data_IF_654220929451
#
_entry.id   IF_654220929451
#
_cell.length_a   1.000
_cell.length_b   1.000
_cell.length_c   1.000
_cell.angle_alpha   90.00
_cell.angle_beta   90.00
_cell.angle_gamma   90.00
#
_symmetry.space_group_name_H-M   'P 1'
#
loop_
_entity.id
_entity.type
_entity.pdbx_description
1 polymer ?
#
# COMPACT_ATOMS: atom_id res chain seq x y z
N UNK A 1 54.26 59.52 -28.55
CA UNK A 1 53.09 58.89 -27.78
C UNK A 1 52.15 57.84 -28.25
N UNK A 2 52.76 56.91 -26.98
CA UNK A 2 51.52 55.79 -26.86
C UNK A 2 51.11 55.40 -25.74
N UNK A 3 49.73 55.32 -25.14
CA UNK A 3 49.14 54.37 -24.71
C UNK A 3 48.84 53.34 -24.46
N UNK A 4 49.79 52.36 -23.66
CA UNK A 4 49.30 50.45 -23.88
C UNK A 4 47.86 50.11 -23.56
N UNK A 5 47.24 49.58 -24.63
CA UNK A 5 46.36 48.87 -23.94
C UNK A 5 46.65 47.53 -23.27
N UNK A 6 46.58 47.55 -21.98
CA UNK A 6 47.00 46.42 -20.66
C UNK A 6 46.53 46.35 -19.84
N UNK A 7 45.20 47.37 -19.70
CA UNK A 7 44.06 47.00 -18.55
C UNK A 7 42.57 46.42 -18.80
N UNK A 8 42.57 45.99 -19.51
CA UNK A 8 41.11 45.20 -20.18
C UNK A 8 41.13 43.76 -19.19
N UNK A 9 42.12 42.95 -19.49
CA UNK A 9 42.36 41.43 -19.51
C UNK A 9 42.04 41.37 -17.58
N UNK A 10 42.00 41.71 -16.64
CA UNK A 10 42.40 41.37 -15.47
C UNK A 10 41.30 41.71 -14.73
N UNK A 11 39.89 42.40 -14.80
CA UNK A 11 39.21 42.88 -14.26
C UNK A 11 37.67 42.03 -14.52
N UNK A 12 38.27 40.23 -15.31
CA UNK A 12 37.13 39.75 -15.63
C UNK A 12 37.56 38.52 -14.77
N UNK A 13 38.95 38.38 -14.25
CA UNK A 13 39.32 37.37 -13.74
C UNK A 13 38.76 37.42 -12.25
N UNK A 14 38.51 38.68 -11.61
CA UNK A 14 38.23 38.43 -10.53
C UNK A 14 37.20 38.53 -9.90
N UNK A 15 36.06 38.90 -10.52
CA UNK A 15 34.34 38.76 -10.27
C UNK A 15 33.58 37.36 -10.26
N UNK A 16 34.68 36.20 -10.73
CA UNK A 16 34.26 35.26 -10.83
C UNK A 16 34.27 33.98 -9.87
N UNK A 17 35.17 34.57 -8.58
CA UNK A 17 35.89 33.92 -7.79
C UNK A 17 35.09 34.22 -6.53
N UNK A 18 33.52 35.15 -6.19
CA UNK A 18 32.89 34.87 -5.11
C UNK A 18 31.22 34.08 -5.18
N UNK A 19 31.73 33.54 -6.00
CA UNK A 19 30.14 32.70 -6.59
C UNK A 19 29.65 31.56 -5.94
N UNK A 20 31.24 31.11 -5.20
CA UNK A 20 31.07 29.61 -4.85
C UNK A 20 30.74 29.27 -3.17
N UNK A 21 30.17 30.19 -2.36
CA UNK A 21 29.53 30.43 -1.01
C UNK A 21 28.48 29.78 -0.60
N UNK A 22 27.90 28.72 -0.43
CA UNK A 22 26.30 28.55 -0.24
C UNK A 22 25.50 27.95 -0.98
N UNK A 23 26.13 26.78 -1.53
CA UNK A 23 25.32 25.40 -1.50
C UNK A 23 25.72 24.10 -1.28
N UNK A 24 25.64 24.37 0.39
CA UNK A 24 25.95 23.53 1.32
C UNK A 24 24.38 22.87 1.31
N UNK A 25 23.75 22.41 0.49
CA UNK A 25 22.62 21.45 0.39
C UNK A 25 23.39 20.58 1.32
N UNK A 26 23.28 20.41 2.22
CA UNK A 26 23.51 19.15 3.76
C UNK A 26 22.07 17.82 2.82
N UNK A 27 23.21 17.19 1.86
CA UNK A 27 22.39 15.47 1.57
C UNK A 27 22.00 15.20 2.92
N UNK A 28 20.60 15.12 3.41
CA UNK A 28 20.21 14.75 3.64
C UNK A 28 19.76 13.64 2.98
N UNK A 29 20.48 12.88 2.50
CA UNK A 29 20.43 10.86 1.89
C UNK A 29 19.31 10.67 2.45
N UNK A 30 17.69 10.87 2.69
CA UNK A 30 16.71 10.38 2.55
C UNK A 30 16.69 9.97 0.53
N UNK A 31 17.13 8.56 0.63
CA UNK A 31 15.93 8.42 -0.99
C UNK A 31 14.90 8.71 -0.77
N UNK A 32 14.50 9.23 -2.24
CA UNK A 32 13.09 9.70 -2.75
C UNK A 32 12.10 8.15 -1.87
N UNK A 33 11.49 9.05 -1.04
CA UNK A 33 10.48 7.79 -0.90
C UNK A 33 9.82 7.41 -1.53
N UNK A 34 9.67 5.63 -1.98
CA UNK A 34 9.18 5.65 -3.55
C UNK A 34 7.66 5.66 -3.06
N UNK A 35 6.87 6.87 -3.48
CA UNK A 35 5.41 6.78 -3.35
C UNK A 35 4.58 6.34 -4.40
N UNK A 36 3.86 5.20 -4.01
CA UNK A 36 2.39 4.54 -4.51
C UNK A 36 1.79 5.61 -5.12
N UNK A 37 1.51 5.70 -6.17
CA UNK A 37 -0.05 6.38 -6.61
C UNK A 37 -1.34 5.88 -6.79
N UNK A 38 -0.98 4.50 -6.54
CA UNK A 38 -2.59 3.74 -6.77
C UNK A 38 -3.56 3.71 -6.19
N UNK A 39 -4.81 3.64 -6.58
CA UNK A 39 -6.20 4.59 -5.69
C UNK A 39 -6.25 3.27 -4.60
N UNK A 40 -5.80 2.41 -4.30
CA UNK A 40 -5.95 1.56 -3.55
C UNK A 40 -5.30 2.06 -1.97
N UNK A 41 -4.09 2.83 -2.25
CA UNK A 41 -3.93 3.77 -1.30
C UNK A 41 -5.16 4.54 -0.64
N UNK A 42 -4.95 4.07 1.06
CA UNK A 42 -5.76 4.92 1.71
C UNK A 42 -6.64 4.00 3.07
N UNK A 43 -7.14 4.21 3.78
CA UNK A 43 -8.14 3.16 5.15
C UNK A 43 -9.31 2.44 4.18
N UNK A 44 -9.21 1.12 4.47
CA UNK A 44 -10.74 0.06 3.77
C UNK A 44 -11.35 -0.59 4.60
N UNK A 45 -12.44 -0.30 5.47
CA UNK A 45 -13.08 -1.31 6.15
C UNK A 45 -13.82 -2.31 5.00
N UNK A 46 -13.46 -3.37 6.21
CA UNK A 46 -14.38 -4.86 5.77
C UNK A 46 -16.30 -4.31 6.20
N UNK A 47 -16.60 -4.28 5.01
CA UNK A 47 -18.57 -4.16 4.71
C UNK A 47 -19.18 -5.68 4.33
N UNK A 48 -18.35 -6.41 3.82
CA UNK A 48 -19.15 -7.82 3.76
C UNK A 48 -18.11 -8.87 3.48
N UNK A 49 -18.73 -10.17 3.47
CA UNK A 49 -18.28 -11.15 2.62
C UNK A 49 -19.07 -12.48 2.48
N UNK A 50 -18.99 -12.22 0.66
CA UNK A 50 -20.10 -12.85 -0.35
C UNK A 50 -19.25 -14.13 -1.19
N UNK A 51 -20.39 -14.90 -1.37
CA UNK A 51 -20.03 -15.46 -2.59
C UNK A 51 -19.82 -14.58 -3.75
N UNK A 52 -19.10 -15.44 -4.74
CA UNK A 52 -19.25 -15.30 -6.02
C UNK A 52 -20.79 -14.51 -7.05
N UNK A 53 -21.69 -15.21 -6.33
CA UNK A 53 -22.78 -15.34 -6.78
C UNK A 53 -23.49 -13.87 -6.15
N UNK A 54 -23.19 -13.36 -5.01
CA UNK A 54 -23.20 -11.77 -4.10
C UNK A 54 -24.18 -12.61 -2.96
N UNK A 55 -24.68 -13.76 -2.45
CA UNK A 55 -24.65 -14.29 -1.64
C UNK A 55 -24.63 -14.09 0.04
N UNK A 56 -24.62 -13.68 0.95
CA UNK A 56 -23.57 -14.22 2.01
C UNK A 56 -23.61 -15.51 2.13
N UNK A 57 -22.03 -15.32 3.12
CA UNK A 57 -21.77 -16.48 2.79
C UNK A 57 -22.57 -17.59 4.35
N UNK A 58 -22.68 -18.83 4.40
CA UNK A 58 -24.04 -19.35 5.26
C UNK A 58 -22.42 -19.61 6.44
N UNK A 59 -21.38 -19.61 6.65
CA UNK A 59 -20.52 -19.87 7.65
C UNK A 59 -20.31 -18.19 8.40
N UNK A 60 -20.70 -16.93 7.63
CA UNK A 60 -20.42 -15.98 8.08
C UNK A 60 -20.67 -15.79 9.69
N UNK A 61 -22.26 -16.33 10.37
CA UNK A 61 -22.45 -16.41 11.84
C UNK A 61 -21.35 -17.03 12.58
N UNK A 62 -20.72 -18.12 12.40
CA UNK A 62 -19.83 -18.63 12.68
C UNK A 62 -18.68 -17.79 12.96
N UNK A 63 -18.26 -17.51 11.63
CA UNK A 63 -17.24 -16.26 12.08
C UNK A 63 -16.82 -14.78 12.87
N UNK A 64 -18.48 -14.36 13.31
CA UNK A 64 -18.96 -13.22 13.91
C UNK A 64 -18.74 -13.60 15.11
N UNK A 65 -19.38 -15.20 15.15
CA UNK A 65 -19.25 -15.50 16.95
C UNK A 65 -17.99 -15.37 17.16
N UNK A 66 -16.53 -15.59 16.71
CA UNK A 66 -15.73 -15.74 17.10
C UNK A 66 -14.91 -14.14 17.02
N UNK A 67 -14.75 -13.41 15.86
CA UNK A 67 -14.77 -11.65 15.72
C UNK A 67 -15.80 -11.05 15.39
N UNK A 68 -16.69 -10.83 17.01
CA UNK A 68 -17.86 -10.01 16.79
C UNK A 68 -17.36 -8.70 16.03
N UNK A 69 -15.98 -8.11 16.16
CA UNK A 69 -15.65 -6.75 15.58
C UNK A 69 -15.53 -6.99 13.89
N UNK A 70 -15.52 -8.37 13.47
CA UNK A 70 -15.26 -8.66 11.67
C UNK A 70 -15.41 -7.57 10.99
N UNK A 71 -16.81 -6.50 10.98
CA UNK A 71 -16.89 -5.77 10.15
C UNK A 71 -16.42 -4.03 10.38
N UNK A 72 -15.79 -4.04 11.52
CA UNK A 72 -14.97 -2.84 12.26
C UNK A 72 -13.13 -2.97 11.31
N UNK A 73 -12.97 -4.01 10.99
CA UNK A 73 -11.02 -4.52 10.25
C UNK A 73 -11.27 -3.14 9.31
N UNK A 74 -10.10 -2.94 9.43
CA UNK A 74 -9.73 -1.59 8.31
C UNK A 74 -8.46 -2.61 8.10
N UNK A 75 -8.30 -2.25 6.86
CA UNK A 75 -6.80 -2.70 5.93
C UNK A 75 -6.56 -1.02 5.52
N UNK A 76 -5.11 -0.57 6.15
CA UNK A 76 -4.59 0.96 5.71
C UNK A 76 -3.61 -0.19 4.47
N UNK A 77 -3.22 0.93 3.36
CA UNK A 77 -2.65 0.42 2.34
C UNK A 77 -1.54 1.64 2.59
N UNK A 78 -0.69 2.06 2.83
CA UNK A 78 0.46 3.10 2.41
C UNK A 78 0.98 3.17 1.48
N UNK A 79 1.23 4.71 1.10
CA UNK A 79 2.03 4.94 -0.35
C UNK A 79 3.11 4.13 -0.17
N UNK A 80 4.05 3.93 0.57
CA UNK A 80 5.23 3.13 0.92
C UNK A 80 5.12 1.18 0.53
N UNK A 81 4.13 1.05 -0.30
CA UNK A 81 3.81 -0.21 -0.24
C UNK A 81 3.41 -0.96 1.14
N UNK A 82 3.66 -0.18 1.66
CA UNK A 82 2.77 -1.33 3.54
C UNK A 82 1.11 -1.43 3.44
N UNK A 83 1.24 -2.45 3.98
CA UNK A 83 -0.57 -3.03 4.46
C UNK A 83 -0.73 -2.91 5.95
N UNK A 84 -1.39 -2.66 6.56
CA UNK A 84 -1.63 -2.71 7.92
C UNK A 84 -3.27 -3.30 8.01
N UNK A 85 -3.48 -4.24 9.50
CA UNK A 85 -4.49 -4.41 9.73
C UNK A 85 -5.03 -3.65 11.26
N UNK A 86 -5.87 -3.04 11.36
CA UNK A 86 -6.37 -2.31 12.68
C UNK A 86 -7.95 -2.40 13.20
N UNK A 87 -8.19 -2.10 13.88
CA UNK A 87 -9.25 -1.81 14.89
C UNK A 87 -10.25 -3.47 15.13
N UNK A 88 -9.58 -4.63 14.76
CA UNK A 88 -9.95 -6.23 15.04
C UNK A 88 -9.45 -6.90 15.38
N UNK A 89 -8.71 -6.95 16.47
CA UNK A 89 -7.30 -8.30 16.23
C UNK A 89 -7.64 -9.52 16.03
N UNK A 90 -9.33 -10.24 16.47
CA UNK A 90 -9.61 -11.49 16.43
C UNK A 90 -10.06 -11.45 14.90
N UNK A 91 -10.46 -11.18 14.24
CA UNK A 91 -10.47 -10.81 12.99
C UNK A 91 -9.49 -10.91 11.87
N UNK A 92 -8.24 -10.24 12.20
CA UNK A 92 -7.10 -10.09 11.65
C UNK A 92 -6.44 -11.59 11.83
N UNK A 93 -6.56 -12.28 13.30
CA UNK A 93 -5.73 -13.22 13.39
C UNK A 93 -6.32 -14.80 12.20
N UNK A 94 -8.06 -14.60 12.18
CA UNK A 94 -9.15 -15.44 11.72
C UNK A 94 -8.56 -14.89 10.11
N UNK A 95 -8.32 -13.98 9.96
CA UNK A 95 -8.11 -13.69 8.23
C UNK A 95 -6.78 -13.48 7.57
N UNK A 96 -5.70 -14.16 8.49
CA UNK A 96 -4.34 -14.36 8.01
C UNK A 96 -4.42 -15.54 7.34
N UNK A 97 -4.94 -16.57 7.13
CA UNK A 97 -5.73 -18.07 6.52
C UNK A 97 -5.77 -17.28 4.95
N UNK A 98 -6.86 -16.41 4.76
CA UNK A 98 -7.22 -15.89 3.50
C UNK A 98 -6.24 -14.50 2.96
N UNK A 99 -5.88 -13.61 3.25
CA UNK A 99 -5.79 -12.88 3.45
C UNK A 99 -4.00 -12.41 4.33
N UNK A 100 -2.82 -13.67 3.92
CA UNK A 100 -1.69 -12.61 5.19
C UNK A 100 -1.68 -11.62 5.25
N UNK A 101 -2.14 -10.91 6.29
CA UNK A 101 -1.54 -9.45 6.40
C UNK A 101 -1.12 -9.02 7.63
N UNK A 102 -0.04 -8.90 7.71
CA UNK A 102 0.92 -8.96 8.87
C UNK A 102 1.78 -7.52 8.98
N UNK A 103 2.84 -7.40 10.30
CA UNK A 103 3.73 -6.47 10.08
C UNK A 103 4.47 -5.88 8.92
N UNK A 104 4.95 -7.17 8.28
CA UNK A 104 5.66 -7.06 7.35
C UNK A 104 5.61 -6.95 5.94
N UNK A 105 4.15 -7.01 5.84
CA UNK A 105 3.44 -7.22 4.39
C UNK A 105 3.44 -6.24 3.58
N UNK A 106 3.68 -6.16 2.28
CA UNK A 106 3.80 -5.53 1.57
C UNK A 106 3.22 -5.57 0.07
N UNK A 107 2.25 -4.53 -0.43
CA UNK A 107 1.64 -4.79 -1.41
C UNK A 107 1.99 -4.35 -2.85
N UNK A 108 1.53 -4.51 -3.86
CA UNK A 108 1.41 -4.29 -4.93
C UNK A 108 0.01 -4.62 -6.13
N UNK A 109 -0.36 -3.44 -6.64
CA UNK A 109 -1.42 -3.67 -7.34
C UNK A 109 -1.14 -3.59 -9.16
N UNK A 110 -1.41 -4.49 -9.88
CA UNK A 110 -0.84 -4.89 -11.21
C UNK A 110 -2.16 -4.95 -12.09
N UNK A 111 -2.69 -4.07 -12.72
CA UNK A 111 -3.92 -4.35 -13.29
C UNK A 111 -5.21 -4.14 -12.71
N UNK A 112 -5.77 -5.80 -12.63
CA UNK A 112 -6.63 -6.62 -12.33
C UNK A 112 -5.97 -7.52 -10.72
N UNK A 113 -4.98 -7.14 -10.66
CA UNK A 113 -4.19 -7.54 -9.43
C UNK A 113 -3.84 -7.36 -8.34
N UNK A 114 -4.15 -7.65 -7.16
CA UNK A 114 -3.04 -7.65 -5.51
C UNK A 114 -2.42 -8.61 -5.21
N UNK A 115 -1.09 -7.97 -5.04
CA UNK A 115 -0.24 -8.99 -4.95
C UNK A 115 0.28 -8.61 -3.31
N UNK A 116 0.21 -9.88 -2.63
CA UNK A 116 0.96 -9.35 -0.94
C UNK A 116 1.97 -9.93 -0.66
N UNK A 117 3.25 -9.80 -0.36
CA UNK A 117 4.41 -10.32 -0.04
C UNK A 117 5.01 -9.72 1.27
N UNK A 118 4.85 -11.12 2.04
CA UNK A 118 5.47 -11.16 3.34
C UNK A 118 6.94 -12.16 3.36
N UNK A 119 7.93 -11.20 3.43
CA UNK A 119 9.40 -12.05 3.19
C UNK A 119 9.13 -12.71 1.51
N UNK A 120 9.66 -14.18 1.43
CA UNK A 120 9.94 -14.99 0.36
C UNK A 120 8.26 -15.42 0.26
N UNK A 121 7.11 -15.28 0.61
CA UNK A 121 5.66 -15.43 0.36
C UNK A 121 4.93 -14.57 -0.51
N UNK A 122 4.71 -15.15 -1.55
CA UNK A 122 3.94 -14.11 -2.58
C UNK A 122 2.40 -14.83 -2.79
N UNK A 123 1.60 -14.06 -2.43
CA UNK A 123 0.27 -14.35 -3.11
C UNK A 123 -0.34 -13.35 -3.46
N UNK A 124 -0.67 -13.82 -4.78
CA UNK A 124 -1.79 -12.58 -5.54
C UNK A 124 -3.34 -12.96 -5.66
N UNK A 125 -4.00 -11.67 -5.70
CA UNK A 125 -5.65 -11.99 -6.07
C UNK A 125 -6.08 -11.46 -6.70
N UNK A 126 -7.46 -11.49 -7.15
CA UNK A 126 -8.29 -10.86 -8.00
C UNK A 126 -8.71 -9.48 -7.43
N UNK A 127 -7.84 -8.18 -7.37
CA UNK A 127 -9.02 -7.59 -7.24
C UNK A 127 -9.86 -6.59 -8.38
N UNK A 128 -10.93 -6.14 -7.88
CA UNK A 128 -11.69 -4.97 -8.54
C UNK A 128 -11.60 -3.99 -7.56
N UNK A 129 -11.70 -2.93 -7.78
CA UNK A 129 -11.61 -1.64 -7.55
C UNK A 129 -12.38 -0.20 -8.04
N UNK A 130 -12.76 0.47 -6.71
CA UNK A 130 -13.45 1.82 -7.45
C UNK A 130 -12.64 2.98 -6.36
N UNK A 131 -13.01 4.14 -6.56
CA UNK A 131 -12.50 5.12 -5.65
C UNK A 131 -13.51 5.34 -4.25
N UNK A 132 -14.50 4.31 -3.95
CA UNK A 132 -15.34 4.00 -2.89
C UNK A 132 -14.84 2.57 -2.33
N UNK A 133 -15.09 1.51 -3.15
CA UNK A 133 -15.84 0.21 -3.32
C UNK A 133 -14.25 -0.33 -3.51
N UNK A 134 -13.70 -1.28 -2.73
CA UNK A 134 -12.57 -2.64 -3.21
C UNK A 134 -13.34 -3.72 -3.00
N UNK A 135 -13.13 -4.65 -4.12
CA UNK A 135 -13.58 -6.20 -3.57
C UNK A 135 -11.57 -7.11 -3.98
N UNK A 136 -11.96 -7.78 -3.16
CA UNK A 136 -10.85 -8.78 -2.97
C UNK A 136 -11.15 -10.52 -3.28
N UNK A 137 -11.18 -10.98 -4.02
CA UNK A 137 -11.57 -12.57 -4.20
C UNK A 137 -10.63 -13.50 -3.32
N UNK A 138 -10.97 -14.48 -2.58
CA UNK A 138 -10.30 -15.07 -1.88
C UNK A 138 -11.12 -16.53 -1.52
N UNK A 139 -9.68 -17.44 -1.67
CA UNK A 139 -10.59 -18.65 -1.51
C UNK A 139 -10.33 -19.37 -0.05
N UNK A 140 -12.28 -19.54 0.03
CA UNK A 140 -12.47 -19.49 1.83
C UNK A 140 -13.22 -21.45 2.01
N UNK A 141 -11.70 -21.62 2.77
CA UNK A 141 -12.33 -23.11 3.87
C UNK A 141 -12.22 -22.38 4.91
N UNK A 142 -13.44 -22.86 5.08
CA UNK A 142 -13.98 -22.29 7.04
C UNK A 142 -14.02 -24.01 7.74
N UNK A 143 -14.08 -25.12 7.26
CA UNK A 143 -14.35 -26.51 7.56
C UNK A 143 -12.60 -27.68 7.52
N UNK A 144 -11.78 -26.94 6.85
CA UNK A 144 -10.89 -27.43 6.82
C UNK A 144 -10.71 -28.86 5.90
N UNK A 145 -11.74 -29.44 5.64
CA UNK A 145 -12.48 -30.63 5.50
C UNK A 145 -13.22 -30.52 3.94
N UNK A 146 -13.46 -29.84 3.45
CA UNK A 146 -14.31 -29.40 2.13
C UNK A 146 -13.52 -28.89 0.76
N UNK A 147 -14.20 -28.77 0.06
CA UNK A 147 -13.64 -27.42 -1.09
C UNK A 147 -13.81 -26.55 -0.82
N UNK A 148 -12.58 -25.96 -0.99
CA UNK A 148 -12.35 -24.33 -0.75
C UNK A 148 -13.85 -23.86 -1.91
N UNK A 149 -14.54 -22.30 -1.10
CA UNK A 149 -14.85 -22.03 -2.35
C UNK A 149 -14.76 -20.61 -2.59
N UNK A 150 -14.82 -20.23 -3.22
CA UNK A 150 -14.54 -19.06 -3.86
C UNK A 150 -15.03 -17.39 -3.37
N UNK A 151 -14.96 -16.86 -2.50
CA UNK A 151 -15.45 -15.75 -1.66
C UNK A 151 -14.96 -14.17 -2.20
N UNK A 152 -15.84 -13.29 -1.81
CA UNK A 152 -15.47 -11.96 -2.25
C UNK A 152 -15.53 -11.04 -1.13
N UNK A 153 -14.60 -10.53 -0.67
CA UNK A 153 -14.59 -9.87 0.51
C UNK A 153 -15.01 -8.19 -0.01
N UNK A 154 -15.56 -7.29 0.36
CA UNK A 154 -16.23 -6.04 -0.09
C UNK A 154 -15.71 -4.91 0.90
N UNK A 155 -15.02 -4.11 1.18
CA UNK A 155 -14.29 -2.87 1.69
C UNK A 155 -15.11 -1.72 1.05
N UNK A 156 -15.14 -0.79 1.95
CA UNK A 156 -15.75 0.34 1.67
C UNK A 156 -14.09 1.50 2.12
N UNK A 157 -13.90 2.45 1.19
CA UNK A 157 -13.24 3.51 1.73
C UNK A 157 -13.63 4.47 2.48
N UNK A 158 -12.65 4.84 3.42
CA UNK A 158 -13.28 5.47 4.52
C UNK A 158 -12.23 7.11 4.42
#
# INVERSE_FOLDING_TARGET
>A
MKPNRLFTKTLFLSLLAMATLFVACKDDDKEPENVDTNPIVGTWQLNGVKTTAGADLPQLPVVLAGAPCLFSLKFEFMSNNKVTAKDCPNATALMTSFLPINAETTWKVDGSTLTLTNGTNIKTFPLSQTEKEMKITVSIDLTGTGTPTTGVMVFNKL
#
